data_IF_751765052143
#
_entry.id   IF_751765052143
#
_cell.length_a   1.000
_cell.length_b   1.000
_cell.length_c   1.000
_cell.angle_alpha   90.00
_cell.angle_beta   90.00
_cell.angle_gamma   90.00
#
_symmetry.space_group_name_H-M   'P 1'
#
loop_
_entity.id
_entity.type
_entity.pdbx_description
1 polymer ?
#
# COMPACT_ATOMS: atom_id res chain seq x y z
N UNK A 1 -15.03 -2.21 -7.94
CA UNK A 1 -15.03 -2.34 -6.14
C UNK A 1 -14.35 -3.38 -5.69
N UNK A 2 -14.40 -4.56 -5.59
CA UNK A 2 -13.89 -5.52 -5.15
C UNK A 2 -12.03 -5.48 -5.28
N UNK A 3 -11.96 -4.33 -6.66
CA UNK A 3 -10.20 -4.56 -6.72
C UNK A 3 -9.34 -3.51 -6.14
N UNK A 4 -10.65 -2.55 -6.21
CA UNK A 4 -9.76 -1.45 -5.50
C UNK A 4 -9.96 -1.36 -3.74
N UNK A 5 -10.74 -1.86 -3.32
CA UNK A 5 -10.19 -1.90 -1.72
C UNK A 5 -9.30 -2.98 -1.34
N UNK A 6 -9.01 -4.22 -2.38
CA UNK A 6 -8.04 -4.78 -2.35
C UNK A 6 -6.53 -3.99 -2.39
N UNK A 7 -6.45 -3.45 -3.18
CA UNK A 7 -5.45 -2.40 -3.59
C UNK A 7 -5.19 -1.43 -2.24
N UNK A 8 -6.16 -0.82 -1.82
CA UNK A 8 -6.58 0.28 -0.57
C UNK A 8 -5.76 -1.02 0.29
N UNK A 9 -6.32 -2.15 0.76
CA UNK A 9 -5.23 -3.05 1.92
C UNK A 9 -4.15 -3.27 1.60
N UNK A 10 -3.94 -3.84 0.53
CA UNK A 10 -2.12 -3.93 0.24
C UNK A 10 -1.11 -2.46 0.33
N UNK A 11 -2.12 -1.40 -0.18
CA UNK A 11 -0.99 -0.36 0.45
C UNK A 11 -0.82 0.11 1.85
N UNK A 12 -1.94 -0.18 2.89
CA UNK A 12 -2.27 0.15 3.98
C UNK A 12 -1.17 -0.14 4.94
N UNK A 13 -1.55 -2.03 4.89
CA UNK A 13 -1.92 -2.87 5.08
C UNK A 13 -3.16 -3.32 5.06
N UNK A 14 -3.56 -4.39 5.19
CA UNK A 14 -4.88 -4.88 5.15
C UNK A 14 -5.48 -4.81 6.29
N UNK A 15 -4.69 -5.08 7.63
CA UNK A 15 -5.06 -4.62 8.98
C UNK A 15 -5.13 -3.33 9.68
N UNK A 16 -4.48 -2.49 9.24
CA UNK A 16 -4.35 -0.84 9.47
C UNK A 16 -6.07 -0.20 8.44
N UNK A 17 -6.15 -0.96 7.21
CA UNK A 17 -7.34 -0.45 6.44
C UNK A 17 -8.74 -0.94 7.43
N UNK A 18 -8.91 -1.68 7.61
CA UNK A 18 -9.74 -2.21 8.83
C UNK A 18 -9.59 -1.49 9.73
N UNK A 19 -9.13 -0.90 10.56
CA UNK A 19 -9.04 0.04 11.96
C UNK A 19 -9.52 1.57 11.07
N UNK A 20 -9.44 2.18 10.09
CA UNK A 20 -9.35 3.00 9.72
C UNK A 20 -10.52 3.07 8.86
N UNK A 21 -11.50 1.87 8.32
CA UNK A 21 -12.96 1.92 8.70
C UNK A 21 -14.14 1.47 9.64
N UNK A 22 -13.10 0.98 10.67
CA UNK A 22 -13.79 1.24 11.94
C UNK A 22 -14.00 2.42 12.46
N UNK A 23 -12.85 3.13 12.57
CA UNK A 23 -12.51 4.34 13.10
C UNK A 23 -13.71 5.34 12.34
N UNK A 24 -13.90 5.33 11.27
CA UNK A 24 -14.62 6.26 10.42
C UNK A 24 -16.53 5.40 10.88
N UNK A 25 -16.52 4.41 11.03
CA UNK A 25 -17.79 4.12 11.44
C UNK A 25 -17.99 4.59 12.26
N UNK A 26 -17.15 4.44 13.39
CA UNK A 26 -17.61 4.62 15.22
C UNK A 26 -17.94 5.63 15.05
N UNK A 27 -17.05 7.01 14.74
CA UNK A 27 -17.33 8.36 14.81
C UNK A 27 -18.44 8.81 14.08
N UNK A 28 -19.26 7.98 12.79
CA UNK A 28 -20.44 8.79 12.04
C UNK A 28 -21.23 8.26 13.19
N UNK A 29 -21.37 7.29 14.07
CA UNK A 29 -22.19 6.86 15.36
C UNK A 29 -22.52 7.93 16.50
N UNK A 30 -21.01 7.87 16.71
CA UNK A 30 -21.26 9.52 18.28
C UNK A 30 -21.49 10.76 17.76
N UNK A 31 -21.57 10.87 16.44
CA UNK A 31 -22.44 12.33 16.31
C UNK A 31 -21.58 13.71 16.26
N UNK A 32 -20.15 13.32 16.88
CA UNK A 32 -19.42 14.08 17.14
C UNK A 32 -18.14 14.21 16.17
N UNK A 33 -18.61 15.06 15.24
CA UNK A 33 -17.71 14.77 13.80
C UNK A 33 -16.48 15.65 13.33
N UNK A 34 -15.30 15.63 13.53
CA UNK A 34 -14.19 16.62 13.53
C UNK A 34 -14.00 16.32 12.00
N UNK A 35 -13.33 17.79 11.78
CA UNK A 35 -13.32 17.99 10.22
C UNK A 35 -12.42 17.02 9.46
N UNK A 36 -11.27 16.69 10.54
CA UNK A 36 -10.78 15.38 9.97
C UNK A 36 -11.74 14.09 9.50
N UNK A 37 -12.70 13.84 10.23
CA UNK A 37 -13.75 13.04 9.70
C UNK A 37 -14.29 12.85 8.38
N UNK A 38 -14.77 14.17 8.25
CA UNK A 38 -15.16 14.86 6.61
C UNK A 38 -14.50 14.45 5.69
N UNK A 39 -12.94 14.93 6.18
CA UNK A 39 -12.42 14.58 4.52
C UNK A 39 -12.00 13.37 4.58
N UNK A 40 -12.16 12.45 5.08
CA UNK A 40 -11.80 10.77 5.26
C UNK A 40 -13.20 10.08 4.66
N UNK A 41 -14.25 10.81 5.20
CA UNK A 41 -15.34 10.20 4.35
C UNK A 41 -15.88 10.99 3.59
N UNK A 42 -15.79 12.12 2.98
CA UNK A 42 -15.60 12.65 1.49
C UNK A 42 -14.89 11.78 0.65
N UNK A 43 -13.39 12.06 1.12
CA UNK A 43 -12.56 11.10 -0.07
C UNK A 43 -12.60 9.95 -0.19
N UNK A 44 -13.19 8.89 0.91
CA UNK A 44 -13.50 7.38 0.69
C UNK A 44 -14.86 7.22 -0.15
N UNK A 45 -15.51 8.16 0.11
CA UNK A 45 -16.82 7.96 -0.54
C UNK A 45 -16.84 8.64 -1.76
N UNK A 46 -16.23 9.14 -2.51
CA UNK A 46 -15.68 9.90 -3.85
C UNK A 46 -14.80 8.69 -4.47
N UNK A 47 -14.06 7.99 -3.53
CA UNK A 47 -12.98 6.93 -4.52
C UNK A 47 -14.01 5.83 -4.61
N UNK A 48 -14.94 5.45 -4.10
CA UNK A 48 -15.54 4.86 -4.04
C UNK A 48 -16.55 4.74 -5.32
N UNK A 49 -16.98 6.15 -5.09
CA UNK A 49 -17.82 6.27 -6.38
C UNK A 49 -17.50 6.70 -7.60
N UNK A 50 -16.07 6.97 -7.92
CA UNK A 50 -15.55 7.43 -9.03
C UNK A 50 -14.87 5.75 -9.75
N UNK A 51 -15.34 4.87 -8.65
CA UNK A 51 -14.26 3.30 -9.13
C UNK A 51 -15.45 2.68 -9.55
N UNK A 52 -16.46 3.09 -9.56
CA UNK A 52 -17.79 2.10 -10.34
C UNK A 52 -17.73 2.89 -11.63
N UNK A 53 -17.37 3.79 -12.11
CA UNK A 53 -17.34 4.51 -13.64
C UNK A 53 -16.11 4.41 -14.06
N UNK A 54 -14.65 4.17 -12.99
CA UNK A 54 -13.78 4.49 -13.94
C UNK A 54 -12.85 3.66 -13.06
N UNK A 55 -11.64 3.35 -13.46
CA UNK A 55 -10.41 2.66 -13.07
C UNK A 55 -9.52 3.88 -12.63
N UNK A 56 -9.56 3.78 -11.49
CA UNK A 56 -8.59 5.16 -10.68
C UNK A 56 -7.63 4.84 -10.50
N UNK A 57 -6.56 6.25 -10.62
CA UNK A 57 -5.18 5.83 -10.52
C UNK A 57 -5.16 5.76 -8.82
N UNK A 58 -4.71 4.82 -7.81
CA UNK A 58 -5.07 4.85 -6.12
C UNK A 58 -3.82 5.82 -5.55
N UNK A 59 -2.59 6.28 -6.26
CA UNK A 59 -1.97 7.38 -5.70
C UNK A 59 -2.11 8.36 -5.64
N UNK A 60 -3.40 8.90 -6.70
CA UNK A 60 -4.07 10.53 -6.58
C UNK A 60 -5.34 10.27 -4.55
N UNK A 61 -5.02 9.24 -4.36
CA UNK A 61 -6.32 8.82 -3.13
C UNK A 61 -5.26 8.69 -1.73
N UNK A 62 -3.93 8.28 -1.87
CA UNK A 62 -3.12 7.82 -0.77
C UNK A 62 -3.18 8.82 -0.10
N UNK A 63 -3.20 10.18 0.10
CA UNK A 63 -2.61 11.20 0.73
C UNK A 63 -3.78 11.06 1.99
N UNK A 64 -4.88 11.13 1.58
CA UNK A 64 -6.12 11.16 2.34
C UNK A 64 -6.63 10.11 3.27
N UNK A 65 -6.00 8.81 3.12
CA UNK A 65 -6.23 7.66 4.22
C UNK A 65 -4.63 7.89 4.95
N UNK A 66 -3.08 8.58 4.64
CA UNK A 66 -2.61 8.80 5.51
C UNK A 66 -2.71 9.92 6.25
N UNK A 67 -3.77 10.80 6.16
CA UNK A 67 -4.57 11.70 7.16
C UNK A 67 -5.59 10.92 7.83
N UNK A 68 -6.11 9.82 7.44
CA UNK A 68 -7.10 9.25 8.21
C UNK A 68 -6.22 8.42 9.93
N UNK A 69 -4.81 8.44 9.61
CA UNK A 69 -3.87 8.06 10.37
C UNK A 69 -4.16 8.63 12.46
N UNK A 70 -4.09 9.63 12.25
CA UNK A 70 -4.18 10.75 13.70
C UNK A 70 -5.81 10.69 13.74
N UNK A 71 -6.75 10.11 13.20
CA UNK A 71 -8.50 10.11 13.26
C UNK A 71 -8.67 9.02 14.14
N UNK A 72 -7.66 7.37 13.73
CA UNK A 72 -7.56 6.37 14.19
C UNK A 72 -7.58 5.96 15.63
N UNK A 73 -5.99 7.19 16.04
CA UNK A 73 -5.20 7.00 17.18
C UNK A 73 -6.08 8.17 18.33
N UNK A 74 -7.27 9.58 17.62
CA UNK A 74 -7.87 9.54 18.63
C UNK A 74 -9.20 8.99 19.06
N UNK A 75 -9.41 8.25 18.20
CA UNK A 75 -10.59 7.10 18.37
C UNK A 75 -10.28 6.16 19.53
N UNK A 76 -9.08 5.64 19.74
CA UNK A 76 -8.11 4.46 20.00
C UNK A 76 -7.95 5.20 21.64
N UNK A 77 -7.50 6.57 21.55
CA UNK A 77 -7.51 6.80 22.81
C UNK A 77 -8.83 7.34 23.77
N UNK A 78 -9.73 7.42 22.51
CA UNK A 78 -11.15 8.00 23.48
C UNK A 78 -11.66 6.42 23.80
N UNK A 79 -11.55 5.81 22.95
CA UNK A 79 -12.04 4.07 23.25
C UNK A 79 -11.23 3.75 24.80
N UNK A 80 -10.55 4.11 25.04
CA UNK A 80 -9.45 3.55 26.09
C UNK A 80 -9.61 4.18 27.42
N UNK A 81 -9.93 5.32 27.22
CA UNK A 81 -10.25 6.66 28.54
C UNK A 81 -11.28 6.30 29.22
N UNK A 82 -12.72 5.73 28.49
CA UNK A 82 -13.88 5.25 28.94
C UNK A 82 -13.80 3.81 30.07
N UNK A 83 -12.67 3.06 29.29
CA UNK A 83 -13.26 1.33 29.54
C UNK A 83 -12.23 1.36 31.07
N UNK A 84 -12.85 0.40 32.17
CA UNK A 84 -11.87 -0.33 33.00
C UNK A 84 -10.29 -0.53 32.92
N UNK A 85 -9.72 -0.31 33.99
CA UNK A 85 -7.85 -0.90 33.53
C UNK A 85 -7.73 -2.30 33.10
N UNK A 86 -8.68 -2.96 33.57
CA UNK A 86 -8.79 -5.05 33.44
C UNK A 86 -8.82 -4.69 32.26
N UNK A 87 -9.87 -4.25 31.33
CA UNK A 87 -10.30 -4.94 29.80
C UNK A 87 -9.53 -4.12 28.63
N UNK A 88 -8.68 -3.29 29.16
CA UNK A 88 -7.40 -2.32 28.40
C UNK A 88 -6.85 -3.19 27.70
N UNK A 89 -6.24 -4.32 28.77
CA UNK A 89 -5.12 -5.27 28.16
C UNK A 89 -5.21 -6.09 26.97
N UNK A 90 -6.56 -6.49 26.77
CA UNK A 90 -6.68 -7.21 25.14
C UNK A 90 -6.63 -6.23 24.02
N UNK A 91 -6.96 -4.56 24.38
CA UNK A 91 -6.83 -3.78 23.23
C UNK A 91 -5.17 -3.13 23.35
N UNK A 92 -4.64 -3.14 24.08
CA UNK A 92 -2.86 -2.79 24.04
C UNK A 92 -2.58 -4.34 23.20
N UNK A 93 -3.02 -5.61 23.64
CA UNK A 93 -2.42 -6.61 22.65
C UNK A 93 -2.80 -6.56 21.35
N UNK A 94 -3.97 -6.28 21.28
CA UNK A 94 -4.50 -6.09 19.44
C UNK A 94 -3.88 -5.05 19.17
N UNK A 95 -3.08 -3.37 20.01
CA UNK A 95 -2.46 -2.60 18.87
C UNK A 95 -1.25 -3.20 19.18
N UNK A 96 -0.38 -4.23 20.03
CA UNK A 96 0.69 -4.62 19.41
C UNK A 96 1.14 -5.71 18.36
N UNK A 97 0.01 -6.50 18.38
CA UNK A 97 -0.43 -7.28 17.16
C UNK A 97 -0.50 -6.45 16.31
N UNK A 98 -1.32 -5.51 15.70
CA UNK A 98 -1.13 -4.35 14.59
C UNK A 98 0.24 -3.82 14.36
N UNK A 99 0.74 -3.07 15.21
CA UNK A 99 1.97 -2.76 14.68
C UNK A 99 3.12 -4.04 14.29
N UNK A 100 3.13 -4.72 14.87
CA UNK A 100 4.09 -5.90 14.70
C UNK A 100 3.78 -6.51 13.47
N UNK A 101 2.30 -6.64 12.92
CA UNK A 101 1.93 -7.02 11.68
C UNK A 101 2.97 -6.06 10.66
N UNK A 102 2.41 -4.71 10.71
CA UNK A 102 3.17 -3.99 9.94
C UNK A 102 4.30 -3.86 10.08
N UNK A 103 5.33 -3.85 11.08
CA UNK A 103 6.32 -4.24 10.99
C UNK A 103 7.07 -5.17 10.13
N UNK A 104 6.60 -6.35 10.42
CA UNK A 104 6.60 -7.28 9.68
C UNK A 104 6.82 -6.84 8.13
N UNK A 105 5.11 -6.61 7.30
CA UNK A 105 4.90 -5.84 5.90
C UNK A 105 6.10 -4.54 5.56
N UNK A 106 6.16 -3.91 6.50
CA UNK A 106 7.42 -3.12 6.45
C UNK A 106 8.97 -3.59 6.38
N UNK A 107 9.53 -4.74 6.85
CA UNK A 107 10.89 -5.18 7.01
C UNK A 107 10.56 -5.82 5.22
N UNK A 108 9.51 -6.85 4.81
CA UNK A 108 9.67 -7.62 3.80
C UNK A 108 9.87 -6.55 2.87
N UNK A 109 8.94 -5.25 2.75
CA UNK A 109 9.64 -4.31 1.78
C UNK A 109 11.08 -4.20 1.80
N UNK A 110 11.49 -3.73 2.74
CA UNK A 110 13.23 -3.46 2.85
C UNK A 110 13.95 -4.47 2.54
N UNK A 111 13.79 -5.71 3.07
CA UNK A 111 14.03 -6.66 2.32
C UNK A 111 14.25 -7.41 1.16
N UNK A 112 13.45 -6.90 0.06
CA UNK A 112 12.94 -7.74 -0.97
C UNK A 112 13.99 -7.20 -1.87
N UNK A 113 14.77 -6.37 -1.64
CA UNK A 113 15.80 -5.90 -2.57
C UNK A 113 17.30 -6.41 -2.04
N UNK A 114 17.53 -6.60 -0.53
CA UNK A 114 18.98 -6.91 -0.40
C UNK A 114 18.77 -8.77 -0.63
N UNK A 115 17.61 -9.35 -0.46
CA UNK A 115 17.04 -10.78 -0.60
C UNK A 115 17.51 -11.16 -2.02
N UNK A 116 17.12 -9.86 -3.10
CA UNK A 116 17.76 -10.28 -4.55
C UNK A 116 19.06 -10.63 -5.05
N UNK A 117 19.91 -9.48 -4.07
CA UNK A 117 21.10 -9.28 -4.46
C UNK A 117 22.05 -10.37 -3.72
N UNK A 118 21.42 -10.93 -2.82
CA UNK A 118 22.11 -12.07 -1.94
C UNK A 118 21.85 -13.79 -2.05
N UNK A 119 20.37 -13.83 -2.15
CA UNK A 119 19.92 -14.87 -2.63
C UNK A 119 20.18 -15.51 -4.11
N UNK A 120 20.93 -17.05 -3.91
CA UNK A 120 20.98 -17.32 -5.67
C UNK A 120 19.45 -17.91 -6.34
N UNK A 121 18.38 -17.99 -5.07
CA UNK A 121 16.89 -18.40 -5.58
C UNK A 121 16.09 -17.29 -6.04
N UNK A 122 16.67 -17.79 -7.24
CA UNK A 122 15.81 -15.88 -7.91
C UNK A 122 14.18 -16.12 -7.79
N UNK A 123 13.52 -17.51 -8.10
CA UNK A 123 12.71 -17.85 -9.04
C UNK A 123 11.53 -17.89 -7.70
N UNK A 124 11.94 -17.80 -6.24
CA UNK A 124 10.99 -17.85 -5.32
C UNK A 124 11.00 -16.73 -4.80
N UNK A 125 11.02 -15.35 -5.42
CA UNK A 125 11.25 -14.10 -4.93
C UNK A 125 10.00 -13.45 -5.61
N UNK A 126 9.29 -12.75 -5.29
CA UNK A 126 7.95 -11.98 -6.05
C UNK A 126 8.68 -11.05 -6.93
N UNK A 127 7.91 -11.20 -8.06
CA UNK A 127 8.16 -10.18 -9.77
C UNK A 127 9.87 -9.56 -9.60
N UNK A 128 10.94 -10.57 -9.88
CA UNK A 128 12.58 -10.08 -9.87
C UNK A 128 12.56 -8.71 -10.93
N UNK A 129 11.41 -9.06 -11.97
CA UNK A 129 12.15 -8.45 -13.06
C UNK A 129 12.06 -6.87 -12.55
N UNK A 130 11.71 -5.88 -11.85
CA UNK A 130 12.18 -4.93 -11.11
C UNK A 130 13.00 -4.11 -11.22
N UNK A 131 14.03 -5.36 -10.62
CA UNK A 131 15.73 -5.02 -10.34
C UNK A 131 16.45 -5.60 -11.30
N UNK A 132 15.98 -6.47 -12.26
CA UNK A 132 16.53 -7.42 -13.45
C UNK A 132 16.76 -6.18 -14.47
N UNK A 133 15.76 -5.38 -15.01
CA UNK A 133 15.52 -5.10 -15.92
C UNK A 133 16.52 -3.74 -16.35
N UNK A 134 16.17 -2.87 -15.38
CA UNK A 134 17.52 -1.70 -15.07
C UNK A 134 19.17 -1.95 -15.14
N UNK A 135 19.37 -3.49 -14.37
CA UNK A 135 20.91 -3.66 -14.90
C UNK A 135 20.84 -4.12 -16.03
N UNK A 136 20.08 -5.03 -17.19
CA UNK A 136 19.89 -5.35 -18.70
C UNK A 136 19.94 -4.32 -19.42
N UNK A 137 19.23 -2.94 -19.00
CA UNK A 137 19.17 -2.25 -19.65
C UNK A 137 20.26 -0.90 -19.46
N UNK A 138 21.10 -0.90 -18.42
CA UNK A 138 22.43 -0.41 -18.27
C UNK A 138 23.31 -0.73 -18.86
N UNK A 139 23.56 -2.50 -18.96
CA UNK A 139 24.81 -2.93 -20.30
C UNK A 139 24.25 -3.06 -21.33
N UNK A 140 23.10 -2.87 -21.66
CA UNK A 140 22.66 -2.38 -22.94
C UNK A 140 22.99 -1.34 -23.54
N UNK A 141 22.98 -0.24 -22.45
CA UNK A 141 23.48 1.39 -22.85
C UNK A 141 25.03 1.47 -22.85
N UNK A 142 25.60 0.38 -22.43
CA UNK A 142 26.71 0.15 -22.31
C UNK A 142 27.44 -0.11 -23.44
N UNK A 143 26.88 -1.10 -24.44
CA UNK A 143 27.09 -1.62 -25.51
C UNK A 143 26.53 -0.53 -26.49
N UNK A 144 25.88 0.70 -26.42
CA UNK A 144 25.46 1.38 -27.41
C UNK A 144 24.25 0.54 -27.75
N UNK A 145 23.76 -0.06 -27.63
CA UNK A 145 22.69 -0.61 -28.12
C UNK A 145 20.97 0.13 -27.22
N UNK A 146 19.83 0.46 -28.39
CA UNK A 146 18.96 0.83 -27.81
C UNK A 146 17.94 0.19 -28.10
N UNK A 147 17.73 -1.43 -28.89
CA UNK A 147 16.82 -1.92 -28.75
C UNK A 147 17.49 -3.29 -28.41
N UNK A 148 16.42 -4.47 -27.70
CA UNK A 148 16.18 -5.90 -27.73
C UNK A 148 15.14 -6.80 -28.22
N UNK A 149 15.62 -7.93 -29.25
CA UNK A 149 14.99 -8.70 -30.37
C UNK A 149 14.13 -9.64 -29.07
N UNK A 150 13.84 -9.56 -28.10
CA UNK A 150 12.80 -10.72 -27.08
C UNK A 150 12.51 -9.97 -25.89
N UNK A 151 11.61 -8.97 -25.95
CA UNK A 151 10.67 -8.91 -24.66
C UNK A 151 9.10 -9.47 -24.79
N UNK A 152 9.37 -10.17 -23.70
CA UNK A 152 7.80 -10.28 -22.65
C UNK A 152 6.80 -9.35 -22.99
N UNK A 153 5.86 -9.77 -23.26
CA UNK A 153 4.77 -9.05 -23.44
C UNK A 153 4.25 -7.84 -21.86
N UNK A 154 4.54 -8.67 -20.96
CA UNK A 154 4.64 -8.20 -19.31
C UNK A 154 5.32 -7.13 -19.10
N UNK A 155 6.89 -7.44 -19.62
CA UNK A 155 8.21 -6.55 -19.34
C UNK A 155 8.02 -5.82 -20.29
N UNK A 156 7.79 -5.37 -21.70
CA UNK A 156 7.16 -4.25 -22.34
C UNK A 156 7.15 -3.02 -21.82
N UNK A 157 6.20 -2.75 -20.97
CA UNK A 157 6.05 -1.40 -20.39
C UNK A 157 7.39 -0.99 -19.55
N UNK A 158 8.04 -1.57 -18.58
CA UNK A 158 9.22 -1.46 -18.20
C UNK A 158 10.39 -1.28 -19.28
N UNK A 159 10.73 -1.90 -19.95
CA UNK A 159 11.55 -1.65 -21.23
C UNK A 159 11.59 -0.43 -21.74
N UNK A 160 10.42 -0.04 -21.93
CA UNK A 160 10.02 0.84 -22.71
C UNK A 160 10.18 2.14 -21.72
N UNK A 161 10.11 2.11 -20.35
CA UNK A 161 10.20 3.14 -19.54
C UNK A 161 11.57 3.85 -19.34
N UNK A 162 12.47 3.06 -19.72
CA UNK A 162 13.88 2.84 -19.56
C UNK A 162 14.03 3.62 -21.01
N UNK A 163 13.61 3.58 -22.13
CA UNK A 163 13.80 4.02 -22.98
C UNK A 163 14.29 2.72 -24.10
N UNK A 164 14.47 1.70 -23.81
CA UNK A 164 14.29 0.03 -24.44
C UNK A 164 13.67 -0.24 -25.49
N UNK A 165 13.21 -0.55 -26.89
CA UNK A 165 12.69 -0.46 -27.40
C UNK A 165 13.07 -1.94 -27.88
N UNK A 166 11.29 -2.95 -28.66
CA UNK A 166 11.81 -4.06 -29.33
C UNK A 166 12.57 -3.57 -30.44
N UNK A 167 13.65 -4.64 -30.63
CA UNK A 167 14.30 -4.52 -32.40
C UNK A 167 13.26 -4.73 -33.26
N UNK A 168 13.14 -3.70 -34.69
CA UNK A 168 12.28 -4.15 -35.69
C UNK A 168 11.64 -5.61 -36.18
#
# INVERSE_FOLDING_TARGET
>A
MVQLVGIYAAIFSPTLFLLVVYAVYKVAIRGDKEILWYIVVTALTISVLLSIRQAIKITDFAPFVVISIPLVVTVFRDSLAIRLKEFRKIYYLVCNVIVLVLLLETSVIFLHYPLYRYTPFKELLLDTSIYEIPQIVEELKDKGKVCKDEISKKDYTLYLYYGVARCP
#
